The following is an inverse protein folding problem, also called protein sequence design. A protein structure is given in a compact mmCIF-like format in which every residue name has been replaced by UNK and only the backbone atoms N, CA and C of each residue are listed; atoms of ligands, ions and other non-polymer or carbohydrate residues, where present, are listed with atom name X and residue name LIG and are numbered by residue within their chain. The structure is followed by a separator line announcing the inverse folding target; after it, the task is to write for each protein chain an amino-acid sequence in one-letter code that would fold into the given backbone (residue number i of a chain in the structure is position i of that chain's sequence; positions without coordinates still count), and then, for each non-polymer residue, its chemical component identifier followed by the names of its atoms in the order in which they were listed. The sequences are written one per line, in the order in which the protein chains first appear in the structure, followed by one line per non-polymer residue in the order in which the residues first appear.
data_IF_406539388010
#
_entry.id   IF_406539388010
#
_cell.length_a   1.000
_cell.length_b   1.000
_cell.length_c   1.000
_cell.angle_alpha   90.00
_cell.angle_beta   90.00
_cell.angle_gamma   90.00
#
_symmetry.space_group_name_H-M   'P 1'
#
loop_
_entity.id
_entity.type
_entity.pdbx_description
1 polymer ?
#
# COMPACT_ATOMS: atom_id res chain seq x y z
N UNK A 1 -11.13 27.97 -16.99
CA UNK A 1 -10.46 27.21 -15.67
C UNK A 1 -12.66 26.75 -15.37
N UNK A 2 -12.53 25.32 -15.50
CA UNK A 2 -13.39 24.53 -15.59
C UNK A 2 -14.19 24.55 -13.45
N UNK A 3 -15.46 24.43 -13.40
CA UNK A 3 -15.96 24.68 -12.23
C UNK A 3 -15.99 23.29 -11.26
N UNK A 4 -15.16 22.38 -12.02
CA UNK A 4 -14.50 21.12 -11.33
C UNK A 4 -12.98 21.91 -10.78
N UNK A 5 -12.35 22.47 -11.22
CA UNK A 5 -10.88 23.14 -10.72
C UNK A 5 -11.32 23.86 -9.93
N UNK A 6 -12.23 24.69 -9.77
CA UNK A 6 -12.63 25.52 -8.64
C UNK A 6 -13.48 24.90 -7.79
N UNK A 7 -14.33 23.61 -7.66
CA UNK A 7 -14.55 22.93 -6.39
C UNK A 7 -13.31 21.83 -5.54
N UNK A 8 -12.32 21.96 -6.64
CA UNK A 8 -10.81 21.56 -6.14
C UNK A 8 -10.06 22.69 -5.27
N UNK A 9 -10.26 23.99 -5.62
CA UNK A 9 -9.66 24.80 -4.64
C UNK A 9 -9.81 25.13 -3.85
N UNK A 10 -11.10 25.41 -3.58
CA UNK A 10 -12.25 26.44 -2.76
C UNK A 10 -12.72 25.36 -1.44
N UNK A 11 -12.78 24.21 -1.35
CA UNK A 11 -13.82 23.16 -0.43
C UNK A 11 -13.17 22.47 -0.03
N UNK A 12 -11.87 21.93 0.07
CA UNK A 12 -11.19 20.35 0.95
C UNK A 12 -10.34 21.29 1.49
N UNK A 13 -9.97 21.12 2.57
CA UNK A 13 -8.79 21.30 3.82
C UNK A 13 -8.36 20.70 3.61
N UNK A 14 -6.81 20.88 3.00
CA UNK A 14 -5.84 19.70 3.00
C UNK A 14 -5.08 19.40 4.54
N UNK A 15 -5.57 18.10 5.16
CA UNK A 15 -5.29 18.12 6.46
C UNK A 15 -3.49 17.76 6.76
N UNK A 16 -2.77 19.20 6.26
CA UNK A 16 -1.29 19.38 6.10
C UNK A 16 -0.84 19.00 7.26
N UNK A 17 -1.26 19.35 8.39
CA UNK A 17 -1.21 18.83 9.86
C UNK A 17 -1.03 17.42 10.15
N UNK A 18 -1.93 16.83 9.59
CA UNK A 18 -2.13 15.70 9.35
C UNK A 18 -1.46 14.70 8.85
N UNK A 19 -0.78 14.89 7.51
CA UNK A 19 0.18 14.67 7.00
C UNK A 19 1.39 14.76 7.11
N UNK A 20 1.67 15.97 7.87
CA UNK A 20 3.31 16.03 8.89
C UNK A 20 2.98 15.21 9.72
N UNK A 21 2.04 14.81 10.55
CA UNK A 21 2.11 13.80 11.35
C UNK A 21 2.56 12.57 10.91
N UNK A 22 1.71 12.07 9.70
CA UNK A 22 2.03 10.82 9.19
C UNK A 22 3.80 10.64 8.69
N UNK A 23 4.25 11.81 8.22
CA UNK A 23 5.43 12.05 7.73
C UNK A 23 6.61 11.73 8.89
N UNK A 24 6.41 12.37 9.49
CA UNK A 24 7.44 12.33 10.91
C UNK A 24 7.40 11.07 11.71
N UNK A 25 5.71 10.31 12.00
CA UNK A 25 5.63 9.07 12.17
C UNK A 25 6.70 7.70 11.33
N UNK A 26 6.77 8.25 10.01
CA UNK A 26 7.28 7.73 9.30
C UNK A 26 8.59 7.18 9.45
N UNK A 27 9.07 9.01 9.15
CA UNK A 27 10.63 9.14 9.34
C UNK A 27 11.32 8.74 11.00
N UNK A 28 10.41 9.00 11.55
CA UNK A 28 11.07 8.59 13.20
C UNK A 28 11.23 7.18 13.22
N UNK A 29 9.99 6.75 13.06
CA UNK A 29 10.42 4.80 12.94
C UNK A 29 11.04 4.29 11.98
N UNK A 30 11.47 4.96 10.86
CA UNK A 30 12.26 4.74 10.04
C UNK A 30 13.65 4.44 10.32
N UNK A 31 14.15 6.14 11.32
CA UNK A 31 15.60 6.02 12.07
C UNK A 31 15.58 5.27 13.00
N UNK A 32 14.57 5.04 13.87
CA UNK A 32 14.75 3.95 15.11
C UNK A 32 14.71 2.20 14.87
N UNK A 33 14.36 2.31 13.80
CA UNK A 33 14.46 0.55 13.15
C UNK A 33 16.14 1.03 12.57
N UNK A 34 16.45 1.47 11.90
CA UNK A 34 17.61 2.00 11.43
C UNK A 34 18.86 2.09 12.43
N UNK A 35 19.13 2.40 13.46
CA UNK A 35 19.32 2.60 14.63
C UNK A 35 19.42 1.50 15.33
N UNK A 36 18.25 1.00 15.39
CA UNK A 36 18.17 -0.63 16.26
C UNK A 36 19.22 -1.33 15.50
N UNK A 37 19.17 -1.59 14.38
CA UNK A 37 19.02 -2.95 13.67
C UNK A 37 20.63 -2.37 13.34
N UNK A 38 21.40 -1.24 13.22
CA UNK A 38 22.59 -1.09 13.81
C UNK A 38 23.29 -1.79 15.05
N UNK A 39 22.96 -1.44 16.27
CA UNK A 39 23.21 -1.49 17.63
C UNK A 39 22.83 -3.18 17.64
N UNK A 40 22.09 -3.57 16.97
CA UNK A 40 22.08 -5.40 16.93
C UNK A 40 23.09 -5.71 16.04
N UNK A 41 23.89 -5.10 15.42
CA UNK A 41 24.97 -5.65 14.46
C UNK A 41 24.21 -6.45 13.27
N UNK A 42 23.14 -5.63 12.64
CA UNK A 42 22.47 -6.35 11.31
C UNK A 42 23.08 -5.79 10.27
N UNK A 43 23.82 -7.23 9.77
CA UNK A 43 24.81 -7.48 8.45
C UNK A 43 23.65 -7.39 6.95
N UNK A 44 23.71 -6.47 6.78
CA UNK A 44 23.41 -5.95 5.22
C UNK A 44 23.95 -6.80 3.99
N UNK A 45 23.06 -7.27 3.06
CA UNK A 45 23.27 -7.85 2.06
C UNK A 45 24.36 -7.03 1.43
N UNK A 46 25.69 -7.64 0.80
CA UNK A 46 26.44 -7.03 -0.22
C UNK A 46 25.85 -6.49 -1.42
N UNK A 47 25.18 -7.30 -1.95
CA UNK A 47 24.06 -7.14 -3.17
C UNK A 47 22.74 -7.47 -2.98
N UNK A 48 21.84 -6.12 -3.50
CA UNK A 48 20.83 -6.76 -3.96
C UNK A 48 20.13 -7.46 -5.37
N UNK A 49 20.10 -8.86 -4.97
CA UNK A 49 19.87 -9.26 -6.52
C UNK A 49 18.90 -8.54 -7.08
N UNK A 50 18.70 -8.26 -8.56
CA UNK A 50 17.58 -8.21 -9.09
C UNK A 50 16.11 -8.72 -9.21
N UNK A 51 16.53 -9.94 -8.59
CA UNK A 51 14.92 -10.93 -8.85
C UNK A 51 14.49 -10.48 -7.27
N UNK A 52 15.65 -9.80 -6.63
CA UNK A 52 14.84 -9.95 -5.04
C UNK A 52 13.95 -8.34 -5.40
N UNK A 53 14.84 -7.28 -5.73
CA UNK A 53 13.78 -5.86 -6.72
C UNK A 53 12.40 -6.14 -7.32
N UNK A 54 12.93 -7.24 -8.08
CA UNK A 54 11.42 -7.57 -8.52
C UNK A 54 10.33 -8.09 -8.03
N UNK A 55 10.39 -9.29 -7.05
CA UNK A 55 10.09 -9.63 -5.63
C UNK A 55 9.24 -8.67 -4.75
N UNK A 56 10.22 -7.75 -4.37
CA UNK A 56 9.76 -6.63 -3.45
C UNK A 56 8.90 -5.66 -4.15
N UNK A 57 8.94 -5.27 -5.30
CA UNK A 57 8.44 -4.36 -6.34
C UNK A 57 7.14 -4.55 -6.48
N UNK A 58 6.98 -6.22 -6.93
CA UNK A 58 5.37 -6.81 -7.02
C UNK A 58 4.77 -7.26 -6.16
N UNK A 59 5.52 -7.65 -4.68
CA UNK A 59 5.01 -7.51 -3.06
C UNK A 59 4.29 -6.55 -2.55
N UNK A 60 5.40 -5.66 -2.66
CA UNK A 60 4.57 -3.93 -2.37
C UNK A 60 3.60 -3.65 -3.28
N UNK A 61 3.53 -3.41 -4.66
CA UNK A 61 1.73 -3.51 -5.12
C UNK A 61 1.09 -4.32 -4.56
N UNK A 62 1.49 -5.66 -4.55
CA UNK A 62 -0.03 -6.66 -3.91
C UNK A 62 -0.57 -5.76 -2.14
N UNK A 63 0.24 -6.12 -1.73
CA UNK A 63 0.07 -5.67 0.04
C UNK A 63 -0.68 -4.62 -0.02
N UNK A 64 -0.12 -3.44 -0.56
CA UNK A 64 -0.81 -1.89 -0.69
C UNK A 64 -2.19 -2.04 -1.27
N UNK A 65 -2.48 -2.17 -2.44
CA UNK A 65 -3.65 -2.75 -2.90
C UNK A 65 -4.57 -3.27 -2.32
N UNK A 66 -4.02 -4.79 -1.60
CA UNK A 66 -4.98 -5.86 -0.16
C UNK A 66 -5.17 -4.69 0.59
N UNK A 67 -4.35 -3.84 1.12
CA UNK A 67 -4.92 -2.89 2.31
C UNK A 67 -5.64 -1.79 1.93
N UNK A 68 -5.35 -1.20 0.78
CA UNK A 68 -6.14 0.01 0.55
C UNK A 68 -7.65 -0.32 -0.34
N UNK A 69 -7.49 -1.50 -1.17
CA UNK A 69 -8.27 -1.56 -2.19
C UNK A 69 -9.16 -3.14 -1.81
N UNK A 70 -9.16 -4.25 -1.22
CA UNK A 70 -9.68 -5.05 -0.43
C UNK A 70 -11.01 -4.80 0.25
N UNK A 71 -11.97 -5.80 -0.17
CA UNK A 71 -13.59 -5.81 0.21
C UNK A 71 -13.26 -5.90 1.51
N UNK A 72 -12.25 -7.43 1.82
CA UNK A 72 -12.70 -8.03 3.19
C UNK A 72 -11.81 -7.24 4.15
N UNK A 73 -11.18 -5.80 3.69
CA UNK A 73 -10.00 -5.20 4.31
C UNK A 73 -10.78 -4.22 5.05
N UNK A 74 -12.07 -4.27 4.48
CA UNK A 74 -12.88 -2.87 4.46
C UNK A 74 -12.91 -2.60 6.37
N UNK A 75 -13.00 -3.42 7.07
CA UNK A 75 -12.73 -3.25 8.41
C UNK A 75 -12.09 -2.62 8.78
N UNK A 76 -10.55 -2.52 8.18
CA UNK A 76 -9.67 -1.78 8.81
C UNK A 76 -9.48 0.10 8.48
N UNK A 77 -10.10 -0.19 7.28
CA UNK A 77 -10.47 1.50 6.57
C UNK A 77 -11.71 1.90 7.03
N UNK A 78 -12.87 1.37 7.70
CA UNK A 78 -14.06 1.76 8.30
C UNK A 78 -14.01 2.67 8.88
N UNK A 79 -13.26 3.30 10.32
CA UNK A 79 -13.28 3.84 11.12
C UNK A 79 -12.58 5.70 10.43
N UNK A 80 -11.58 5.12 9.50
CA UNK A 80 -11.00 6.27 8.61
C UNK A 80 -11.47 7.06 7.33
N UNK A 81 -12.13 5.90 6.50
CA UNK A 81 -13.39 6.56 5.18
C UNK A 81 -14.12 5.67 4.86
N UNK A 82 -14.61 6.66 4.11
CA UNK A 82 -16.23 6.41 3.07
C UNK A 82 -16.03 5.46 2.28
N UNK A 83 -17.09 4.84 1.89
CA UNK A 83 -17.15 3.72 0.61
C UNK A 83 -18.09 5.07 -0.60
N UNK A 84 -16.90 5.40 -1.85
CA UNK A 84 -17.54 5.93 -2.10
C UNK A 84 -18.01 5.32 -3.98
N UNK A 85 -17.28 4.09 -4.00
CA UNK A 85 -17.39 3.36 -5.19
C UNK A 85 -17.36 1.54 -5.01
N UNK A 86 -17.40 1.10 -5.74
CA UNK A 86 -16.67 -0.72 -6.15
C UNK A 86 -16.04 -0.73 -7.64
N UNK A 87 -14.70 -0.45 -7.71
CA UNK A 87 -13.77 -0.68 -8.45
C UNK A 87 -13.97 -2.03 -9.17
N UNK A 88 -13.01 -2.21 -10.43
CA UNK A 88 -12.99 -3.48 -11.08
C UNK A 88 -12.72 -4.43 -10.36
N UNK A 89 -13.17 -6.11 -10.52
CA UNK A 89 -12.88 -7.26 -10.00
C UNK A 89 -12.82 -6.98 -8.23
N UNK A 90 -14.23 -6.78 -7.76
CA UNK A 90 -13.93 -6.19 -6.09
C UNK A 90 -13.52 -5.55 -5.40
N UNK A 91 -12.67 -4.52 -6.22
CA UNK A 91 -12.02 -3.31 -5.22
C UNK A 91 -12.80 -2.58 -4.82
N UNK A 92 -12.52 -2.20 -3.90
CA UNK A 92 -13.22 -0.79 -3.57
C UNK A 92 -12.69 0.67 -3.39
N UNK A 93 -13.55 1.09 -3.62
CA UNK A 93 -12.99 2.87 -4.00
C UNK A 93 -13.31 3.48 -2.60
N UNK A 94 -12.58 3.93 -1.81
CA UNK A 94 -12.70 4.65 -0.48
C UNK A 94 -12.38 6.24 -0.26
N UNK A 95 -12.53 7.16 0.07
CA UNK A 95 -12.00 8.42 0.60
C UNK A 95 -12.00 8.56 1.84
N UNK A 96 -11.01 8.88 2.37
CA UNK A 96 -10.65 9.74 3.75
C UNK A 96 -11.92 10.31 4.23
N UNK A 97 -12.55 10.14 5.56
CA UNK A 97 -13.52 10.91 6.28
C UNK A 97 -12.95 12.05 7.60
N UNK A 98 -13.72 12.52 8.46
CA UNK A 98 -13.90 13.24 9.02
C UNK A 98 -12.72 14.37 8.67
N UNK A 99 -12.13 15.10 9.64
CA UNK A 99 -11.09 16.10 9.38
C UNK A 99 -9.47 15.96 10.31
N UNK A 100 -8.51 16.52 9.86
CA UNK A 100 -7.05 16.48 10.81
C UNK A 100 -6.26 15.01 10.36
N UNK A 101 -5.99 14.77 11.68
CA UNK A 101 -5.78 13.60 11.51
C UNK A 101 -6.37 12.39 11.61
N UNK A 102 -7.47 12.32 11.39
CA UNK A 102 -8.41 11.23 10.90
C UNK A 102 -8.35 10.97 9.54
N UNK A 103 -8.79 12.48 8.63
CA UNK A 103 -8.59 12.21 7.47
C UNK A 103 -7.42 12.41 6.42
N UNK A 104 -6.24 12.23 6.93
CA UNK A 104 -5.28 11.95 6.53
C UNK A 104 -4.60 10.46 6.73
N UNK A 105 -4.99 9.89 8.05
CA UNK A 105 -5.22 8.29 7.91
C UNK A 105 -5.94 7.97 6.72
N UNK A 106 -6.89 8.45 6.51
CA UNK A 106 -8.07 7.98 5.89
C UNK A 106 -7.74 7.84 4.41
N UNK A 107 -6.77 8.92 3.98
CA UNK A 107 -5.84 9.44 2.73
C UNK A 107 -5.04 8.14 2.62
N UNK A 108 -4.18 8.52 3.39
CA UNK A 108 -3.27 7.42 3.53
C UNK A 108 -3.31 5.66 3.10
N UNK A 109 -4.86 5.22 3.92
CA UNK A 109 -4.86 3.95 3.72
C UNK A 109 -5.85 3.75 3.01
N UNK A 110 -6.40 5.04 2.30
CA UNK A 110 -7.37 4.50 0.48
C UNK A 110 -6.33 4.84 -0.20
N UNK A 111 -5.11 5.35 -0.35
CA UNK A 111 -4.27 5.19 -1.46
C UNK A 111 -3.10 4.37 -1.61
N UNK A 112 -3.27 3.28 -2.30
CA UNK A 112 -2.44 2.40 -2.85
C UNK A 112 -0.73 2.84 -2.58
N UNK A 113 -0.68 4.19 -3.55
CA UNK A 113 0.86 4.79 -3.52
C UNK A 113 1.04 5.08 -2.42
N UNK A 114 0.50 5.64 -1.78
CA UNK A 114 0.46 6.07 0.09
C UNK A 114 1.09 5.35 0.95
N UNK A 115 0.03 3.77 0.64
CA UNK A 115 0.16 3.20 1.67
C UNK A 115 1.81 2.07 1.40
N UNK A 116 2.19 2.16 -0.53
CA UNK A 116 3.31 1.59 -0.56
C UNK A 116 4.52 1.67 -0.15
N UNK A 117 4.68 2.94 0.03
CA UNK A 117 6.11 3.71 0.67
C UNK A 117 6.19 2.89 2.03
N UNK A 118 5.49 2.66 3.32
CA UNK A 118 4.92 2.16 4.27
C UNK A 118 5.20 0.68 4.28
N UNK A 119 4.40 -0.32 3.17
CA UNK A 119 4.48 -1.43 3.05
C UNK A 119 6.36 -2.05 2.36
N UNK A 120 6.72 -0.78 1.80
CA UNK A 120 8.19 -1.02 1.17
C UNK A 120 8.86 -1.04 2.48
N UNK A 121 8.82 -0.15 3.24
CA UNK A 121 9.38 -0.17 4.59
C UNK A 121 9.40 -1.72 5.62
N UNK A 122 8.32 -1.86 5.37
CA UNK A 122 8.08 -2.89 6.34
C UNK A 122 8.82 -4.12 5.90
N UNK A 123 8.66 -4.33 4.15
CA UNK A 123 9.28 -5.86 3.57
C UNK A 123 10.76 -5.66 3.37
N UNK A 124 11.05 -4.16 3.36
CA UNK A 124 13.00 -3.96 3.67
C UNK A 124 13.19 -4.11 4.83
N UNK A 125 12.44 -3.89 5.72
CA UNK A 125 12.57 -3.93 7.26
C UNK A 125 13.23 -5.30 7.30
N UNK A 126 12.00 -6.40 7.41
CA UNK A 126 11.99 -7.91 7.36
C UNK A 126 12.99 -8.29 6.49
N UNK A 127 13.37 -8.07 5.33
CA UNK A 127 14.22 -8.63 4.51
C UNK A 127 15.54 -8.27 5.20
N UNK A 128 15.93 -7.06 5.65
CA UNK A 128 17.40 -6.60 6.34
C UNK A 128 17.52 -7.28 7.49
N UNK A 129 16.44 -8.16 8.48
CA UNK A 129 16.07 -8.53 9.74
C UNK A 129 16.70 -10.04 9.46
N UNK A 130 15.36 -10.36 8.69
CA UNK A 130 15.31 -12.02 8.19
C UNK A 130 15.09 -12.23 7.15
N UNK A 131 16.72 -12.19 6.07
CA UNK A 131 16.67 -12.21 4.80
C UNK A 131 15.40 -13.58 4.02
N UNK A 132 15.43 -14.55 4.55
CA UNK A 132 14.92 -15.88 4.40
C UNK A 132 13.32 -15.77 4.50
N UNK A 133 12.74 -14.95 5.96
CA UNK A 133 11.25 -15.07 5.99
C UNK A 133 11.02 -13.83 4.75
N UNK A 134 11.93 -12.47 4.89
CA UNK A 134 11.34 -11.46 4.01
C UNK A 134 11.40 -12.27 2.36
N UNK A 135 12.01 -12.78 2.06
CA UNK A 135 12.04 -13.36 0.95
C UNK A 135 10.54 -14.15 0.46
N UNK A 136 10.41 -15.18 1.36
CA UNK A 136 9.12 -15.61 1.66
C UNK A 136 8.17 -15.08 1.40
N UNK A 137 7.80 -14.11 2.25
CA UNK A 137 6.86 -12.75 2.27
C UNK A 137 6.44 -12.66 0.97
N UNK A 138 8.25 -11.63 0.50
CA UNK A 138 7.82 -11.60 -0.75
C UNK A 138 7.51 -12.58 -2.17
N UNK A 139 7.92 -13.42 -2.09
CA UNK A 139 7.36 -14.51 -2.79
C UNK A 139 6.08 -14.57 -3.35
N UNK A 140 5.73 -15.53 -1.44
CA UNK A 140 4.35 -15.23 -1.65
C UNK A 140 3.09 -14.29 -1.99
N UNK A 141 3.36 -13.27 -1.65
CA UNK A 141 2.68 -11.58 -2.37
C UNK A 141 2.84 -11.89 -3.65
N UNK A 142 4.01 -12.12 -4.65
CA UNK A 142 3.77 -12.09 -5.35
C UNK A 142 3.52 -13.19 -6.64
N UNK A 143 2.98 -14.67 -5.62
CA UNK A 143 2.51 -15.73 -6.38
C UNK A 143 1.15 -15.06 -6.33
N UNK A 144 0.76 -14.80 -5.23
CA UNK A 144 -0.76 -14.12 -5.48
C UNK A 144 -1.37 -13.17 -6.52
N UNK A 145 0.02 -12.19 -6.77
CA UNK A 145 -0.28 -11.54 -8.01
C UNK A 145 -0.06 -12.39 -9.09
N UNK A 146 0.83 -13.06 -9.67
CA UNK A 146 0.36 -14.57 -10.84
C UNK A 146 -0.83 -14.94 -10.44
N UNK A 147 -1.51 -15.14 -9.63
CA UNK A 147 -2.94 -15.88 -9.66
C UNK A 147 -4.01 -15.34 -9.87
N UNK A 148 -3.96 -14.24 -9.27
CA UNK A 148 -5.04 -12.97 -9.96
C UNK A 148 -5.19 -12.67 -11.41
N UNK A 149 -3.72 -12.50 -12.06
CA UNK A 149 -3.57 -12.39 -13.73
C UNK A 149 -4.30 -13.64 -14.28
N UNK A 150 -4.28 -14.92 -13.50
CA UNK A 150 -4.36 -16.33 -14.04
C UNK A 150 -6.11 -15.76 -14.51
N UNK A 151 -6.41 -15.55 -13.04
CA UNK A 151 -8.17 -15.47 -12.67
C UNK A 151 -8.81 -14.42 -13.95
N UNK A 152 -7.98 -13.55 -14.20
CA UNK A 152 -8.47 -12.13 -15.48
C UNK A 152 -8.57 -12.92 -16.73
N UNK A 153 -7.16 -13.80 -16.88
CA UNK A 153 -6.63 -14.26 -18.22
C UNK A 153 -8.05 -15.38 -18.16
N UNK A 154 -8.39 -16.02 -17.27
CA UNK A 154 -9.63 -17.03 -17.54
C UNK A 154 -11.00 -16.45 -17.42
N UNK A 155 -11.30 -15.18 -16.76
CA UNK A 155 -12.52 -14.32 -17.33
C UNK A 155 -12.23 -14.27 -18.42
N UNK A 156 -11.71 -13.45 -19.48
CA UNK A 156 -11.51 -13.05 -20.30
C UNK A 156 -12.08 -14.24 -21.34
N UNK A 157 -11.35 -15.20 -21.11
CA UNK A 157 -11.17 -16.26 -21.95
C UNK A 157 -12.60 -16.68 -22.20
N UNK A 158 -13.59 -16.95 -20.74
CA UNK A 158 -14.69 -17.54 -20.43
C UNK A 158 -15.70 -16.60 -21.95
N UNK A 159 -15.71 -15.33 -21.42
CA UNK A 159 -16.64 -14.43 -21.82
C UNK A 159 -16.23 -14.95 -23.98
N UNK A 160 -15.43 -14.58 -23.99
CA UNK A 160 -15.09 -14.85 -25.89
C UNK A 160 -15.75 -16.69 -26.28
N UNK A 161 -16.29 -17.09 -25.00
CA UNK A 161 -16.20 -18.40 -25.50
C UNK A 161 -17.80 -18.89 -25.27
N UNK A 162 -18.47 -17.66 -24.68
CA UNK A 162 -20.19 -17.36 -24.56
C UNK A 162 -20.54 -16.44 -25.60
N UNK A 163 -19.50 -15.41 -26.56
CA UNK A 163 -20.07 -14.60 -27.77
C UNK A 163 -19.73 -16.11 -28.79
#
# INVERSE_FOLDING_TARGET
MTDVEQRYTDGEETPLGGYAALATTFATGAAVFAATAWRRGVRLPETVPAWDVALLGTATFKASRLLTKDKVTSFLRAPFTSREGQGNANEVMDAGRGTGLRRAVGDLISCPFCTSAWVAGGLVGTYAVAPRAGRLLCAGLSAVVLSDWLQYAWSLTAQKAEE
#
